data_IF_134760675475
#
_entry.id   IF_134760675475
#
_cell.length_a   1.000
_cell.length_b   1.000
_cell.length_c   1.000
_cell.angle_alpha   90.00
_cell.angle_beta   90.00
_cell.angle_gamma   90.00
#
_symmetry.space_group_name_H-M   'P 1'
#
loop_
_entity.id
_entity.type
_entity.pdbx_description
1 polymer ?
#
# COMPACT_ATOMS: atom_id res chain seq x y z
N UNK A 1 -20.51 -24.66 -13.83
CA UNK A 1 -21.54 -23.83 -13.18
C UNK A 1 -20.37 -23.45 -12.02
N UNK A 2 -19.51 -22.04 -12.12
CA UNK A 2 -18.77 -21.84 -11.28
C UNK A 2 -19.08 -21.51 -9.85
N UNK A 3 -18.58 -21.62 -8.52
CA UNK A 3 -19.48 -21.43 -7.24
C UNK A 3 -18.40 -20.21 -7.09
N UNK A 4 -19.59 -19.30 -7.03
CA UNK A 4 -18.96 -17.99 -6.82
C UNK A 4 -18.39 -17.53 -5.37
N UNK A 5 -17.11 -17.05 -5.28
CA UNK A 5 -16.57 -17.46 -3.90
C UNK A 5 -16.76 -16.01 -3.39
N UNK A 6 -17.68 -15.95 -2.53
CA UNK A 6 -17.55 -15.04 -1.53
C UNK A 6 -16.77 -15.27 -0.44
N UNK A 7 -15.67 -14.63 -0.29
CA UNK A 7 -14.77 -14.22 1.04
C UNK A 7 -13.78 -13.10 0.70
N UNK A 8 -14.26 -11.83 1.01
CA UNK A 8 -13.17 -11.06 1.28
C UNK A 8 -12.40 -11.03 1.99
N UNK A 9 -11.72 -12.52 2.47
CA UNK A 9 -10.82 -12.27 3.58
C UNK A 9 -9.43 -11.39 3.11
N UNK A 10 -9.61 -10.53 4.13
CA UNK A 10 -8.40 -9.38 4.13
C UNK A 10 -7.49 -10.60 4.61
N UNK A 11 -6.25 -10.79 3.54
CA UNK A 11 -4.96 -11.28 3.48
C UNK A 11 -3.64 -10.56 4.39
N UNK A 12 -4.25 -10.98 6.16
CA UNK A 12 -2.95 -10.20 6.94
C UNK A 12 -1.71 -10.46 6.88
N UNK A 13 -0.68 -10.18 6.06
CA UNK A 13 0.68 -10.74 6.23
C UNK A 13 1.63 -10.09 7.21
N UNK A 14 2.59 -10.55 7.84
CA UNK A 14 3.13 -10.51 8.80
C UNK A 14 4.68 -9.42 8.13
N UNK A 15 3.97 -8.37 7.71
CA UNK A 15 4.86 -7.66 6.55
C UNK A 15 5.12 -6.41 7.68
N UNK A 16 6.45 -5.65 8.12
CA UNK A 16 6.11 -4.74 8.15
C UNK A 16 6.56 -3.39 7.26
N UNK A 17 5.96 -2.60 7.63
CA UNK A 17 6.28 -1.43 6.58
C UNK A 17 6.40 0.13 7.46
N UNK A 18 7.63 0.47 6.88
CA UNK A 18 7.44 2.53 7.31
C UNK A 18 6.62 2.73 6.47
N UNK A 19 5.77 4.00 6.93
CA UNK A 19 5.29 5.13 6.36
C UNK A 19 5.75 5.99 6.40
N UNK A 20 5.99 7.17 5.56
CA UNK A 20 6.84 8.51 5.30
C UNK A 20 5.82 9.33 4.38
N UNK A 21 5.74 10.72 4.77
CA UNK A 21 5.73 11.64 4.50
C UNK A 21 6.27 13.06 4.53
N UNK A 22 6.51 13.77 3.64
CA UNK A 22 7.29 14.70 3.78
C UNK A 22 6.75 15.99 3.50
N UNK A 23 7.57 17.20 3.84
CA UNK A 23 6.93 18.31 3.70
C UNK A 23 5.86 19.02 2.52
N UNK A 24 6.29 18.36 1.30
CA UNK A 24 5.20 18.45 0.25
C UNK A 24 4.44 17.31 0.19
N UNK A 25 4.14 16.64 1.39
CA UNK A 25 2.69 15.61 1.34
C UNK A 25 3.25 14.85 0.67
N UNK A 26 4.08 14.31 -0.19
CA UNK A 26 4.64 13.14 -0.96
C UNK A 26 4.15 12.14 0.01
N UNK A 27 4.26 10.71 -0.06
CA UNK A 27 4.42 10.21 0.62
C UNK A 27 5.17 8.61 0.00
N UNK A 28 5.97 7.87 0.92
CA UNK A 28 6.61 6.48 0.70
C UNK A 28 6.72 5.65 1.59
N UNK A 29 6.42 4.65 1.12
CA UNK A 29 5.98 3.35 1.66
C UNK A 29 7.17 2.71 1.82
N UNK A 30 8.08 1.91 3.00
CA UNK A 30 9.13 1.25 2.75
C UNK A 30 8.82 -0.38 3.32
N UNK A 31 9.17 -1.28 2.45
CA UNK A 31 8.74 -2.65 2.43
C UNK A 31 9.62 -3.28 3.16
N UNK A 32 9.70 -4.42 4.09
CA UNK A 32 10.33 -5.20 4.45
C UNK A 32 11.12 -6.28 3.08
N UNK A 33 9.49 -6.86 2.83
CA UNK A 33 9.49 -7.53 1.38
C UNK A 33 9.66 -6.71 0.15
N UNK A 34 10.63 -6.72 -0.81
CA UNK A 34 10.70 -6.19 -2.16
C UNK A 34 9.59 -6.55 -3.11
N UNK A 35 8.87 -7.97 -2.77
CA UNK A 35 7.95 -8.72 -4.01
C UNK A 35 6.70 -7.09 -3.71
N UNK A 36 6.38 -6.29 -2.72
CA UNK A 36 5.19 -5.40 -2.92
C UNK A 36 5.79 -3.92 -2.90
N UNK A 37 6.89 -4.24 -3.53
CA UNK A 37 7.13 -2.83 -4.06
C UNK A 37 6.89 -2.86 -6.04
N UNK A 38 6.01 -4.15 -6.35
CA UNK A 38 5.58 -4.32 -7.28
C UNK A 38 4.10 -4.23 -7.31
N UNK A 39 3.48 -3.51 -6.92
CA UNK A 39 2.18 -3.12 -6.15
C UNK A 39 1.47 -2.13 -7.27
N UNK A 40 0.73 -2.60 -8.21
CA UNK A 40 0.13 -2.22 -9.23
C UNK A 40 -0.25 -0.83 -8.83
N UNK A 41 -1.23 -0.70 -7.60
CA UNK A 41 -2.00 0.27 -6.97
C UNK A 41 -1.58 0.39 -5.40
N UNK A 42 -1.96 1.77 -4.79
CA UNK A 42 -1.92 1.24 -3.29
C UNK A 42 -3.35 2.08 -3.21
N UNK A 43 -4.33 1.41 -2.21
CA UNK A 43 -5.43 1.54 -2.13
C UNK A 43 -6.02 2.15 -0.81
N UNK A 44 -6.36 3.02 -0.70
CA UNK A 44 -6.90 3.77 0.47
C UNK A 44 -8.06 3.86 1.09
N UNK A 45 -8.38 2.92 2.02
CA UNK A 45 -9.94 3.23 2.85
C UNK A 45 -9.61 3.91 3.87
N UNK A 46 -10.96 5.23 3.57
CA UNK A 46 -10.66 6.51 4.25
C UNK A 46 -11.83 6.31 5.75
N UNK A 47 -12.28 5.17 5.74
CA UNK A 47 -13.82 5.06 6.56
C UNK A 47 -12.53 4.14 7.65
N UNK A 48 -12.03 3.19 6.78
CA UNK A 48 -11.47 2.39 8.24
C UNK A 48 -9.47 2.65 8.53
N UNK A 49 -9.54 3.71 7.98
CA UNK A 49 -8.34 4.50 8.08
C UNK A 49 -6.63 3.07 7.60
N UNK A 50 -6.86 2.26 6.61
CA UNK A 50 -6.70 0.77 6.00
C UNK A 50 -5.76 1.48 4.58
N UNK A 51 -4.02 1.13 4.31
CA UNK A 51 -3.70 1.22 3.25
C UNK A 51 -3.71 -0.31 3.18
N UNK A 52 -4.25 -0.56 1.81
CA UNK A 52 -3.98 -2.10 1.00
C UNK A 52 -2.89 -1.52 -0.58
N UNK A 53 -2.23 -2.68 -0.68
CA UNK A 53 -1.17 -2.99 -1.89
C UNK A 53 -1.94 -3.63 -2.62
N UNK A 54 -2.16 -3.27 -3.70
CA UNK A 54 -2.86 -4.17 -4.65
C UNK A 54 -2.03 -4.85 -5.59
N UNK A 55 -1.69 -5.94 -5.84
CA UNK A 55 -0.76 -7.43 -6.57
C UNK A 55 -1.79 -8.02 -7.15
N UNK A 56 -1.30 -7.78 -8.42
CA UNK A 56 -1.97 -8.57 -9.43
C UNK A 56 -3.72 -9.00 -9.22
N UNK A 57 -4.34 -7.82 -8.97
CA UNK A 57 -5.71 -7.34 -8.81
C UNK A 57 -6.28 -8.03 -7.00
N UNK A 58 -4.92 -8.50 -6.64
CA UNK A 58 -5.34 -8.74 -4.97
C UNK A 58 -4.94 -7.50 -3.82
N UNK A 59 -6.08 -7.42 -3.44
CA UNK A 59 -5.82 -6.36 -2.16
C UNK A 59 -4.92 -7.27 -1.16
N UNK A 60 -3.85 -6.60 -0.78
CA UNK A 60 -3.02 -6.99 0.75
C UNK A 60 -3.64 -6.45 1.58
N UNK A 61 -4.01 -6.28 3.20
CA UNK A 61 -3.65 -5.42 3.60
C UNK A 61 -1.94 -5.22 4.40
N UNK A 62 -1.65 -3.77 4.24
CA UNK A 62 -0.71 -3.02 4.50
C UNK A 62 -0.27 -3.00 5.53
N UNK A 63 -1.25 -1.44 6.19
CA UNK A 63 -1.40 -0.90 7.28
C UNK A 63 -2.47 0.13 7.87
N UNK A 64 -2.60 0.10 8.71
CA UNK A 64 -3.44 0.72 9.29
C UNK A 64 -2.95 2.57 9.61
N UNK A 65 -3.29 3.43 9.35
CA UNK A 65 -2.78 4.76 9.06
C UNK A 65 -3.68 5.43 9.97
N UNK A 66 -2.42 7.11 10.38
CA UNK A 66 -3.33 7.94 11.27
C UNK A 66 -4.09 8.76 9.97
N UNK A 67 -5.05 10.01 10.59
CA UNK A 67 -5.36 11.17 9.89
C UNK A 67 -4.68 11.94 9.40
N UNK A 68 -3.53 12.24 9.79
CA UNK A 68 -2.05 13.12 9.51
C UNK A 68 -1.70 12.19 8.00
N UNK A 69 -1.67 10.81 7.89
CA UNK A 69 -1.49 9.90 7.07
C UNK A 69 -2.04 9.59 6.07
N UNK A 70 -3.28 10.01 6.46
CA UNK A 70 -4.38 9.72 5.59
C UNK A 70 -5.16 10.94 4.65
N UNK A 71 -4.58 12.05 5.57
CA UNK A 71 -4.32 13.51 4.31
C UNK A 71 -3.52 13.16 3.85
N UNK A 72 -2.32 13.23 3.52
CA UNK A 72 -1.27 12.85 2.81
C UNK A 72 -1.47 11.75 1.62
N UNK A 73 -1.56 10.79 1.76
CA UNK A 73 -2.33 9.49 1.13
C UNK A 73 -3.66 10.52 0.26
N UNK A 74 -4.34 11.16 0.65
CA UNK A 74 -5.79 11.71 -0.45
C UNK A 74 -5.15 12.61 -0.79
N UNK A 75 -4.37 13.64 -0.72
CA UNK A 75 -3.86 14.51 -1.17
C UNK A 75 -2.82 14.39 -2.38
N UNK A 76 -2.23 12.75 -2.07
CA UNK A 76 -1.30 12.68 -3.20
C UNK A 76 -1.78 11.41 -4.26
N UNK A 77 -1.31 11.85 -5.75
CA UNK A 77 -1.89 11.15 -6.86
C UNK A 77 -1.32 9.54 -6.57
N UNK A 78 0.19 9.65 -6.28
CA UNK A 78 1.38 8.42 -6.58
C UNK A 78 2.22 8.13 -4.91
N UNK A 79 2.39 7.32 -4.65
CA UNK A 79 3.64 7.07 -3.12
C UNK A 79 4.55 6.11 -3.88
N UNK A 80 5.67 6.64 -3.47
CA UNK A 80 6.66 5.94 -3.67
C UNK A 80 6.60 4.72 -3.05
N UNK A 81 7.22 3.74 -3.62
CA UNK A 81 7.58 2.14 -3.13
C UNK A 81 8.84 1.84 -2.87
N UNK A 82 9.59 1.24 -1.60
CA UNK A 82 10.75 1.39 -1.41
C UNK A 82 11.09 -0.52 -1.07
N UNK A 83 11.97 -0.74 -0.86
CA UNK A 83 12.56 -2.13 -0.04
C UNK A 83 13.90 -2.39 -0.87
N UNK A 84 14.48 -2.45 0.72
CA UNK A 84 16.07 -2.99 0.41
C UNK A 84 16.31 -4.58 -0.33
N UNK A 85 17.37 -4.42 -1.26
CA UNK A 85 17.37 -5.79 -1.94
C UNK A 85 18.48 -6.63 -1.01
N UNK A 86 18.46 -8.14 -1.03
CA UNK A 86 19.63 -8.61 -0.79
C UNK A 86 21.00 -8.43 -1.06
N UNK A 87 21.37 -7.64 -2.10
CA UNK A 87 22.60 -7.16 -2.55
C UNK A 87 23.05 -5.84 -2.05
N UNK A 88 21.66 -5.02 -0.93
CA UNK A 88 21.67 -4.05 0.18
C UNK A 88 21.17 -2.60 -0.69
N UNK A 89 21.04 -3.34 -2.34
CA UNK A 89 20.64 -1.75 -3.25
C UNK A 89 18.95 -1.34 -2.66
N UNK A 90 18.87 -0.50 -3.13
CA UNK A 90 17.00 0.42 -2.79
C UNK A 90 16.23 0.08 -4.25
N UNK A 91 15.64 -1.07 -4.47
CA UNK A 91 14.57 -1.11 -5.52
C UNK A 91 13.60 -0.18 -4.81
N UNK A 92 13.27 0.31 -6.07
CA UNK A 92 12.00 1.92 -5.80
C UNK A 92 11.03 1.56 -7.29
N UNK A 93 9.61 1.80 -6.74
CA UNK A 93 8.69 1.88 -8.08
C UNK A 93 7.75 3.39 -7.45
N UNK A 94 6.81 3.57 -8.80
CA UNK A 94 5.76 4.33 -8.22
C UNK A 94 4.78 3.73 -8.47
N UNK A 95 3.89 3.89 -7.82
CA UNK A 95 2.18 3.56 -7.68
C UNK A 95 1.51 4.07 -7.44
N UNK A 96 0.24 4.48 -8.48
CA UNK A 96 -0.49 5.14 -8.00
C UNK A 96 -1.52 5.14 -6.91
N UNK A 97 -2.31 5.95 -6.07
CA UNK A 97 -2.86 6.14 -4.97
C UNK A 97 -4.61 6.45 -5.64
N UNK A 98 -5.39 5.30 -5.01
CA UNK A 98 -6.86 4.82 -5.55
C UNK A 98 -7.28 5.44 -4.13
N UNK A 99 -8.01 6.17 -4.03
CA UNK A 99 -9.25 6.14 -2.39
C UNK A 99 -10.55 5.51 -3.22
N UNK A 100 -11.28 5.08 -1.80
CA UNK A 100 -12.33 4.58 -2.63
C UNK A 100 -12.70 3.93 -0.86
N UNK A 101 -13.87 3.15 -1.02
CA UNK A 101 -13.92 1.86 0.04
C UNK A 101 -14.57 0.98 -0.84
N UNK A 102 -14.57 -0.30 -0.42
CA UNK A 102 -14.97 -1.46 -0.51
C UNK A 102 -16.28 -1.63 -0.33
#
# INVERSE_FOLDING_TARGET
>A
MARYLSENEQLSLNLEVGLLCNRRGEVCIAFDDPVYVHADAIFVDPQDHTLHAIIFQTPYLIAHISDGMLAAFTSSREALLAAVQPDGQVFELVAPIIVGHA
#
